data_IF_468655432638
#
_entry.id   IF_468655432638
#
_cell.length_a   1.000
_cell.length_b   1.000
_cell.length_c   1.000
_cell.angle_alpha   90.00
_cell.angle_beta   90.00
_cell.angle_gamma   90.00
#
_symmetry.space_group_name_H-M   'P 1'
#
loop_
_entity.id
_entity.type
_entity.pdbx_description
1 polymer ?
#
# COMPACT_ATOMS: atom_id res chain seq x y z
N UNK A 1 -15.09 -8.26 -1.23
CA UNK A 1 -14.17 -8.14 -2.26
C UNK A 1 -13.21 -8.69 -2.19
N UNK A 2 -12.36 -8.85 -3.81
CA UNK A 2 -11.28 -9.56 -3.86
C UNK A 2 -10.31 -8.84 -3.61
N UNK A 3 -10.54 -7.63 -3.18
CA UNK A 3 -9.01 -6.90 -3.27
C UNK A 3 -8.15 -7.04 -1.98
N UNK A 4 -8.66 -7.20 -0.36
CA UNK A 4 -7.68 -8.05 0.57
C UNK A 4 -7.09 -8.91 -0.03
N UNK A 5 -7.86 -10.08 -1.09
CA UNK A 5 -6.88 -11.39 -1.78
C UNK A 5 -5.81 -11.21 -2.35
N UNK A 6 -6.15 -10.20 -3.52
CA UNK A 6 -4.98 -9.73 -4.35
C UNK A 6 -4.12 -9.34 -3.73
N UNK A 7 -4.31 -8.23 -2.93
CA UNK A 7 -3.19 -7.10 -2.22
C UNK A 7 -2.60 -8.46 -1.30
N UNK A 8 -2.82 -9.41 -0.58
CA UNK A 8 -2.05 -10.27 0.41
C UNK A 8 -0.92 -11.25 -0.41
N UNK A 9 -1.65 -11.80 -1.54
CA UNK A 9 -1.16 -12.81 -3.00
C UNK A 9 0.28 -11.63 -3.54
N UNK A 10 -0.35 -10.16 -3.62
CA UNK A 10 0.99 -9.47 -4.19
C UNK A 10 2.01 -9.66 -3.18
N UNK A 11 1.61 -9.23 -2.10
CA UNK A 11 2.27 -9.02 -0.71
C UNK A 11 3.51 -10.90 -0.46
N UNK A 12 3.16 -11.83 -1.04
CA UNK A 12 3.49 -12.89 -1.19
C UNK A 12 4.51 -12.74 -2.39
N UNK A 13 4.09 -12.55 -3.30
CA UNK A 13 4.92 -12.26 -4.98
C UNK A 13 6.09 -11.53 -4.66
N UNK A 14 5.81 -10.13 -4.05
CA UNK A 14 7.04 -9.29 -3.79
C UNK A 14 8.33 -9.84 -2.49
N UNK A 15 7.75 -11.24 -1.33
CA UNK A 15 8.88 -11.87 -0.93
C UNK A 15 10.08 -12.97 -1.72
N UNK A 16 9.14 -13.02 -3.10
CA UNK A 16 9.57 -13.78 -3.93
C UNK A 16 10.65 -13.05 -5.10
N UNK A 17 10.30 -11.81 -5.05
CA UNK A 17 10.16 -11.03 -6.19
C UNK A 17 10.71 -9.54 -5.66
N UNK A 18 11.78 -8.99 -4.55
CA UNK A 18 12.07 -8.24 -3.63
C UNK A 18 12.41 -6.89 -4.72
N UNK A 19 12.54 -7.04 -5.52
CA UNK A 19 13.47 -6.07 -6.49
C UNK A 19 12.27 -5.45 -6.93
N UNK A 20 10.91 -5.46 -7.15
CA UNK A 20 9.66 -5.22 -7.48
C UNK A 20 9.17 -4.17 -6.10
N UNK A 21 9.34 -4.75 -5.17
CA UNK A 21 9.62 -3.70 -3.71
C UNK A 21 11.04 -2.57 -3.84
N UNK A 22 10.81 -2.27 -4.98
CA UNK A 22 12.18 -1.16 -4.75
C UNK A 22 12.11 0.40 -5.08
N UNK A 23 13.21 1.15 -4.97
CA UNK A 23 13.10 2.62 -5.38
C UNK A 23 14.88 2.89 -5.78
N UNK A 24 15.05 3.77 -6.52
CA UNK A 24 15.05 3.76 -7.84
C UNK A 24 16.10 5.59 -7.00
N UNK A 25 17.74 5.80 -6.04
CA UNK A 25 18.04 7.12 -6.19
C UNK A 25 18.38 7.21 -7.47
N UNK A 26 18.37 8.63 -8.04
CA UNK A 26 18.98 8.79 -9.17
C UNK A 26 20.29 9.57 -8.65
N UNK A 27 20.32 9.93 -7.52
CA UNK A 27 21.63 11.45 -7.15
C UNK A 27 23.22 9.69 -6.94
N UNK A 28 22.59 9.06 -6.31
CA UNK A 28 23.60 8.24 -5.92
C UNK A 28 24.12 6.71 -6.86
N UNK A 29 23.15 6.67 -8.14
CA UNK A 29 22.53 5.79 -8.94
C UNK A 29 22.31 4.48 -8.01
N UNK A 30 21.69 4.10 -6.96
CA UNK A 30 21.65 2.86 -6.49
C UNK A 30 20.15 2.60 -6.52
N UNK A 31 19.69 1.12 -5.76
CA UNK A 31 18.34 0.80 -5.91
C UNK A 31 18.07 0.19 -4.25
N UNK A 32 17.50 1.11 -3.68
CA UNK A 32 17.01 0.76 -2.14
C UNK A 32 15.60 -0.33 -2.43
N UNK A 33 16.33 -1.54 -1.68
CA UNK A 33 15.03 -2.64 -1.66
C UNK A 33 14.76 -2.07 -0.23
N UNK A 34 13.21 -2.12 -0.57
CA UNK A 34 12.44 -2.00 0.61
C UNK A 34 11.52 -3.09 1.28
N UNK A 35 12.04 -3.39 2.89
CA UNK A 35 11.60 -4.62 3.75
C UNK A 35 10.37 -4.91 3.86
N UNK A 36 9.91 -3.70 3.96
CA UNK A 36 7.91 -3.34 4.42
C UNK A 36 7.21 -3.24 2.71
N UNK A 37 5.92 -4.12 2.51
CA UNK A 37 5.29 -4.22 1.69
C UNK A 37 4.29 -3.14 2.27
N UNK A 38 4.35 -1.58 1.96
CA UNK A 38 3.37 -0.34 2.30
C UNK A 38 2.18 -0.86 0.40
N UNK A 39 1.34 -1.04 0.82
CA UNK A 39 0.55 -1.33 -0.70
C UNK A 39 -0.44 -0.14 -0.99
N UNK A 40 0.01 0.22 -2.19
CA UNK A 40 -0.67 1.72 -2.10
C UNK A 40 -2.35 1.20 -2.84
N UNK A 41 -3.22 1.45 -2.54
CA UNK A 41 -4.65 1.65 -3.30
C UNK A 41 -4.81 2.51 -4.08
N UNK A 42 -5.18 2.73 -4.93
CA UNK A 42 -5.86 4.05 -5.98
C UNK A 42 -7.31 3.90 -5.70
N UNK A 43 -8.40 5.07 -5.44
CA UNK A 43 -9.50 5.34 -4.87
C UNK A 43 -9.65 6.83 -5.42
N UNK A 44 -10.93 6.28 -6.29
CA UNK A 44 -11.49 7.19 -6.52
C UNK A 44 -12.36 8.23 -5.29
N UNK A 45 -12.39 9.55 -5.42
CA UNK A 45 -13.42 9.78 -4.25
C UNK A 45 -14.13 11.26 -5.19
N UNK A 46 -15.42 11.99 -4.39
CA UNK A 46 -15.56 12.66 -4.93
C UNK A 46 -14.62 14.31 -5.12
N UNK A 47 -13.55 14.09 -4.68
CA UNK A 47 -12.94 15.27 -4.26
C UNK A 47 -11.57 14.95 -5.11
N UNK A 48 -11.48 13.69 -5.93
CA UNK A 48 -9.99 13.58 -7.01
C UNK A 48 -9.47 11.97 -6.82
N UNK A 49 -8.48 11.18 -7.55
CA UNK A 49 -7.84 10.38 -6.96
C UNK A 49 -6.85 10.72 -5.44
N UNK A 50 -7.51 9.69 -4.63
CA UNK A 50 -6.21 9.39 -3.69
C UNK A 50 -5.25 8.02 -3.64
N UNK A 51 -4.26 7.73 -3.17
CA UNK A 51 -3.65 6.83 -3.05
C UNK A 51 -2.94 6.60 -1.55
N UNK A 52 -4.01 6.00 -0.72
CA UNK A 52 -3.34 5.61 0.67
C UNK A 52 -2.75 4.35 0.43
N UNK A 53 -1.77 3.79 1.45
CA UNK A 53 -1.43 2.59 1.35
C UNK A 53 -1.74 2.00 2.63
N UNK A 54 -1.53 0.05 2.60
CA UNK A 54 -2.25 -0.70 3.62
C UNK A 54 -0.21 -0.96 3.78
N UNK A 55 0.14 -0.60 5.23
CA UNK A 55 0.91 -0.74 6.02
C UNK A 55 1.71 -2.02 6.24
N UNK A 56 2.57 -2.42 6.13
CA UNK A 56 3.55 -3.82 6.27
C UNK A 56 2.52 -5.44 6.12
N UNK A 57 1.87 -5.15 4.69
CA UNK A 57 0.71 -6.27 4.27
C UNK A 57 1.51 -7.35 4.71
N UNK A 58 2.72 -7.63 4.33
CA UNK A 58 3.34 -9.48 4.68
C UNK A 58 3.20 -9.60 6.45
N UNK A 59 3.05 -9.01 7.38
CA UNK A 59 2.84 -8.91 8.38
C UNK A 59 1.60 -9.37 8.61
N UNK A 60 0.12 -8.90 8.07
CA UNK A 60 -1.30 -8.50 8.11
C UNK A 60 -1.26 -9.99 7.68
N UNK A 61 -3.08 -10.43 8.56
CA UNK A 61 -3.98 -11.64 7.66
C UNK A 61 -4.86 -11.04 6.90
N UNK A 62 -5.43 -11.64 6.02
CA UNK A 62 -6.75 -11.27 5.03
C UNK A 62 -7.58 -10.00 5.83
N UNK A 63 -8.21 -10.54 6.71
CA UNK A 63 -8.74 -10.12 7.75
C UNK A 63 -8.67 -9.11 8.10
N UNK A 64 -7.00 -8.87 8.34
CA UNK A 64 -6.43 -7.21 9.25
C UNK A 64 -6.57 -6.75 7.57
N UNK A 65 -6.29 -6.82 6.70
CA UNK A 65 -6.05 -5.95 5.03
C UNK A 65 -6.94 -5.79 4.89
N UNK A 66 -8.73 -6.41 4.83
CA UNK A 66 -9.87 -5.91 5.01
C UNK A 66 -10.37 -5.00 5.92
N UNK A 67 -10.46 -4.86 6.92
CA UNK A 67 -10.62 -4.14 8.13
C UNK A 67 -9.92 -2.74 7.71
N UNK A 68 -8.36 -2.69 7.69
CA UNK A 68 -7.68 -1.87 6.91
C UNK A 68 -8.23 -0.92 5.82
N UNK A 69 -8.14 -1.82 4.65
CA UNK A 69 -8.99 -1.05 3.45
C UNK A 69 -10.35 -0.58 3.91
N UNK A 70 -10.84 -1.32 4.54
CA UNK A 70 -12.47 -0.46 4.75
C UNK A 70 -11.78 1.06 5.72
N UNK A 71 -11.67 0.66 6.40
CA UNK A 71 -11.06 2.38 7.11
C UNK A 71 -10.26 3.33 6.37
N UNK A 72 -9.38 3.03 5.56
CA UNK A 72 -8.90 3.81 4.31
C UNK A 72 -10.07 4.03 3.61
N UNK A 73 -11.58 3.57 3.39
CA UNK A 73 -12.21 3.55 2.12
C UNK A 73 -13.36 4.47 3.09
N UNK A 74 -13.14 4.80 4.35
CA UNK A 74 -14.28 5.79 4.99
C UNK A 74 -13.30 7.08 4.74
N UNK A 75 -11.81 6.82 5.50
CA UNK A 75 -11.12 8.24 5.68
C UNK A 75 -11.51 8.57 4.35
N UNK A 76 -11.28 8.26 3.14
CA UNK A 76 -11.03 8.96 2.08
C UNK A 76 -12.72 9.30 1.35
N UNK A 77 -13.44 8.74 1.90
CA UNK A 77 -14.64 9.37 1.48
C UNK A 77 -15.15 10.39 2.05
N UNK A 78 -14.90 10.35 3.61
CA UNK A 78 -14.67 11.92 4.08
C UNK A 78 -13.75 12.64 3.81
N UNK A 79 -12.55 12.60 3.31
CA UNK A 79 -11.33 13.13 2.87
C UNK A 79 -10.48 13.78 4.45
N UNK A 80 -10.47 12.77 4.99
CA UNK A 80 -10.06 12.59 6.25
C UNK A 80 -8.64 11.75 6.38
N UNK A 81 -7.93 11.36 5.48
CA UNK A 81 -6.59 11.20 5.56
C UNK A 81 -5.49 11.14 5.97
N UNK A 82 -4.85 10.74 6.59
CA UNK A 82 -3.53 11.75 7.67
C UNK A 82 -2.32 11.61 6.49
N UNK A 83 -1.48 12.24 6.74
CA UNK A 83 -0.40 12.08 5.85
C UNK A 83 0.34 10.98 5.93
N UNK A 84 0.06 9.99 7.27
CA UNK A 84 0.75 8.72 7.47
C UNK A 84 -0.05 7.72 6.93
N UNK A 85 -0.94 8.09 6.06
CA UNK A 85 -2.31 6.73 5.12
C UNK A 85 -1.70 6.80 3.69
N UNK A 86 -1.02 8.37 3.36
CA UNK A 86 -0.42 8.48 2.03
C UNK A 86 1.17 8.25 1.69
N UNK A 87 1.57 8.49 2.47
CA UNK A 87 3.18 8.41 2.94
C UNK A 87 4.26 7.41 2.66
N UNK A 88 5.08 7.15 2.30
CA UNK A 88 5.82 5.57 2.09
C UNK A 88 4.81 4.81 1.59
N UNK A 89 4.44 4.94 0.46
CA UNK A 89 4.10 4.05 -0.47
C UNK A 89 5.29 3.20 -1.23
N UNK A 90 5.11 1.88 -1.72
CA UNK A 90 6.13 0.76 -1.92
C UNK A 90 5.30 0.06 -3.19
#
# INVERSE_FOLDING_TARGET
>A
TFLPFLIKSLSMALNKYPMLNSSFIEETNEVILKGSHNIGIAMATAHGLVVPNIKKVQSLSILEITKELARLHEMASHNRLSAADIEDGT
#
